data_IF_496222187348
#
_entry.id   IF_496222187348
#
_cell.length_a   1.000
_cell.length_b   1.000
_cell.length_c   1.000
_cell.angle_alpha   90.00
_cell.angle_beta   90.00
_cell.angle_gamma   90.00
#
_symmetry.space_group_name_H-M   'P 1'
#
loop_
_entity.id
_entity.type
_entity.pdbx_description
1 polymer ?
#
# COMPACT_ATOMS: atom_id res chain seq x y z
N UNK A 1 4.83 -15.14 22.05
CA UNK A 1 4.22 -13.76 22.32
C UNK A 1 5.04 -13.31 20.62
N UNK A 2 5.44 -14.16 19.88
CA UNK A 2 5.98 -13.49 18.72
C UNK A 2 5.01 -14.12 17.95
N UNK A 3 3.89 -14.53 17.48
CA UNK A 3 2.95 -15.34 16.15
C UNK A 3 2.60 -13.47 15.44
N UNK A 4 2.71 -12.52 16.44
CA UNK A 4 1.68 -11.65 14.98
C UNK A 4 2.72 -10.70 14.67
N UNK A 5 4.29 -10.84 14.56
CA UNK A 5 5.19 -10.23 13.94
C UNK A 5 5.34 -10.72 12.50
N UNK A 6 5.36 -12.02 13.08
CA UNK A 6 6.01 -13.09 11.77
C UNK A 6 4.11 -13.19 10.82
N UNK A 7 3.19 -12.26 10.51
CA UNK A 7 1.89 -12.06 10.37
C UNK A 7 1.61 -10.77 9.40
N UNK A 8 3.06 -10.14 9.78
CA UNK A 8 2.49 -8.39 9.11
C UNK A 8 3.76 -8.60 8.04
N UNK A 9 2.90 -7.68 7.31
CA UNK A 9 3.30 -7.55 5.73
C UNK A 9 4.33 -6.31 6.31
N UNK A 10 5.89 -6.91 6.13
CA UNK A 10 7.24 -5.80 6.24
C UNK A 10 7.47 -5.59 5.43
N UNK A 11 8.72 -4.34 5.46
CA UNK A 11 9.71 -3.71 4.18
C UNK A 11 9.98 -4.68 3.25
N UNK A 12 9.69 -5.73 3.14
CA UNK A 12 10.64 -7.00 2.37
C UNK A 12 9.55 -8.10 2.05
N UNK A 13 8.19 -7.61 2.17
CA UNK A 13 7.51 -8.26 1.79
C UNK A 13 7.11 -7.83 -0.03
N UNK A 14 6.43 -8.96 -0.44
CA UNK A 14 5.95 -9.04 -1.69
C UNK A 14 5.20 -7.79 -1.96
N UNK A 15 4.13 -7.83 -0.92
CA UNK A 15 3.11 -7.07 -1.12
C UNK A 15 3.11 -5.59 -0.95
N UNK A 16 4.36 -5.16 0.01
CA UNK A 16 4.96 -3.89 0.35
C UNK A 16 5.83 -3.46 -1.04
N UNK A 17 6.49 -4.50 -1.24
CA UNK A 17 7.27 -4.09 -2.62
C UNK A 17 6.07 -3.67 -3.97
N UNK A 18 5.21 -4.20 -3.81
CA UNK A 18 4.58 -3.70 -5.03
C UNK A 18 3.39 -2.64 -4.80
N UNK A 19 3.32 -2.13 -2.66
CA UNK A 19 3.04 -0.76 -2.87
C UNK A 19 3.61 0.01 -3.54
N UNK A 20 5.19 -0.32 -3.35
CA UNK A 20 6.21 0.96 -3.49
C UNK A 20 6.46 0.93 -4.57
N UNK A 21 6.01 -0.19 -5.57
CA UNK A 21 6.22 0.29 -6.98
C UNK A 21 4.90 0.90 -7.61
N UNK A 22 3.71 0.94 -7.39
CA UNK A 22 2.78 2.08 -7.80
C UNK A 22 3.06 3.22 -7.43
N UNK A 23 3.93 3.37 -6.11
CA UNK A 23 3.80 4.85 -5.95
C UNK A 23 5.14 5.26 -6.78
N UNK A 24 5.93 4.47 -6.89
CA UNK A 24 7.30 4.75 -7.86
C UNK A 24 6.80 5.11 -9.14
N UNK A 25 6.05 4.23 -9.85
CA UNK A 25 5.04 4.80 -11.38
C UNK A 25 4.89 5.79 -10.80
N UNK A 26 4.07 6.36 -10.24
CA UNK A 26 2.89 7.29 -9.88
C UNK A 26 3.92 8.76 -10.10
N UNK A 27 4.96 8.92 -9.10
CA UNK A 27 6.03 9.72 -9.13
C UNK A 27 7.28 9.91 -10.97
N UNK A 28 7.36 8.69 -11.04
CA UNK A 28 7.81 8.71 -12.95
C UNK A 28 6.90 8.89 -13.67
N UNK A 29 5.45 8.95 -13.67
CA UNK A 29 4.51 9.35 -14.53
C UNK A 29 4.42 11.03 -14.27
N UNK A 30 4.49 11.50 -13.04
CA UNK A 30 4.38 13.08 -12.27
C UNK A 30 5.55 13.60 -12.59
N UNK A 31 6.79 13.39 -12.83
CA UNK A 31 7.81 13.89 -12.93
C UNK A 31 8.06 13.44 -15.02
N UNK A 32 7.38 13.00 -15.41
CA UNK A 32 7.66 13.14 -17.52
C UNK A 32 6.46 13.50 -17.44
N UNK A 33 5.18 14.28 -16.87
CA UNK A 33 4.54 15.37 -17.09
C UNK A 33 3.31 14.81 -17.89
N UNK A 34 2.88 13.70 -17.21
CA UNK A 34 1.67 12.22 -17.92
C UNK A 34 0.71 13.09 -17.51
N UNK A 35 -0.28 12.40 -18.56
CA UNK A 35 -2.13 13.30 -18.42
C UNK A 35 -2.67 12.40 -16.94
N UNK A 36 -3.29 13.53 -16.37
CA UNK A 36 -3.88 13.82 -15.15
C UNK A 36 -4.86 12.18 -14.99
N UNK A 37 -5.40 11.34 -15.91
CA UNK A 37 -6.26 10.54 -15.34
C UNK A 37 -5.41 9.20 -15.44
N UNK A 38 -4.14 9.16 -16.19
CA UNK A 38 -3.31 8.03 -15.96
C UNK A 38 -2.47 8.44 -14.39
N UNK A 39 -2.03 9.44 -14.01
CA UNK A 39 -1.46 9.56 -12.75
C UNK A 39 -2.66 9.83 -12.04
N UNK A 40 -4.09 9.98 -12.00
CA UNK A 40 -4.74 9.62 -10.77
C UNK A 40 -5.17 8.11 -10.55
N UNK A 41 -5.24 7.56 -11.94
CA UNK A 41 -5.27 5.95 -11.79
C UNK A 41 -4.15 5.61 -10.74
N UNK A 42 -2.78 6.11 -11.09
CA UNK A 42 -1.47 5.18 -10.29
C UNK A 42 -1.71 6.11 -8.79
N UNK A 43 -2.04 6.93 -8.85
CA UNK A 43 -2.12 7.69 -7.31
C UNK A 43 -3.21 6.49 -6.24
N UNK A 44 -4.36 6.34 -6.61
CA UNK A 44 -5.51 5.49 -6.41
C UNK A 44 -4.97 4.14 -6.11
N UNK A 45 -4.48 3.52 -7.06
CA UNK A 45 -3.83 2.45 -6.83
C UNK A 45 -2.47 2.54 -5.82
N UNK A 46 -1.18 2.70 -5.52
CA UNK A 46 -0.80 3.09 -4.70
C UNK A 46 -1.32 3.43 -3.11
N UNK A 47 -2.35 4.57 -3.35
CA UNK A 47 -2.83 4.74 -1.95
C UNK A 47 -3.60 3.61 -1.55
N UNK A 48 -4.48 2.51 -2.19
CA UNK A 48 -4.88 1.58 -2.28
C UNK A 48 -4.40 0.63 -1.82
N UNK A 49 -3.24 0.29 -2.07
CA UNK A 49 -2.18 -1.12 -1.76
C UNK A 49 -1.78 -0.39 -0.44
N UNK A 50 -1.39 0.94 0.26
CA UNK A 50 -0.59 0.82 1.18
C UNK A 50 -1.96 0.69 2.63
N UNK A 51 -3.16 1.44 1.97
CA UNK A 51 -4.24 1.11 2.81
C UNK A 51 -4.15 -0.09 3.74
N UNK A 52 -4.48 -1.46 2.36
CA UNK A 52 -5.23 -2.91 2.52
C UNK A 52 -3.99 -3.39 3.30
N UNK A 53 -2.21 -2.91 3.15
CA UNK A 53 -1.14 -3.11 3.78
C UNK A 53 -1.55 -2.94 5.53
N UNK A 54 -1.93 -1.59 5.42
CA UNK A 54 -1.82 -0.76 6.59
C UNK A 54 -3.09 -1.27 7.73
N UNK A 55 -4.58 -2.08 6.93
CA UNK A 55 -5.59 -2.78 7.53
C UNK A 55 -5.36 -3.96 8.03
N UNK A 56 -4.09 -4.66 7.03
CA UNK A 56 -3.95 -6.17 7.21
C UNK A 56 -3.12 -6.25 8.71
N UNK A 57 -2.02 -4.93 8.38
CA UNK A 57 -1.12 -5.11 9.84
C UNK A 57 -1.79 -4.74 11.29
N UNK A 58 -2.54 -3.88 10.87
CA UNK A 58 -3.99 -3.63 12.09
C UNK A 58 -4.40 -4.63 12.70
N UNK A 59 -5.02 -5.76 11.76
CA UNK A 59 -6.19 -7.07 12.60
C UNK A 59 -4.48 -7.89 12.84
N UNK A 60 -3.83 -7.75 12.36
CA UNK A 60 -2.65 -8.51 12.66
C UNK A 60 -2.31 -8.62 14.34
N UNK A 61 -2.27 -7.02 14.25
CA UNK A 61 -1.61 -6.98 16.03
C UNK A 61 -3.26 -6.79 16.97
N UNK A 62 -4.58 -7.52 16.62
CA UNK A 62 -5.15 -7.39 16.92
C UNK A 62 -5.71 -6.04 17.42
N UNK A 63 -5.86 -5.51 16.52
CA UNK A 63 -6.33 -3.93 16.82
C UNK A 63 -7.71 -3.97 15.92
N UNK A 64 -8.91 -3.49 16.04
CA UNK A 64 -10.03 -3.18 15.00
C UNK A 64 -9.49 -2.31 14.04
N UNK A 65 -9.46 -3.15 12.68
CA UNK A 65 -9.34 -2.24 11.56
C UNK A 65 -10.86 -1.19 11.45
N UNK A 66 -10.50 0.01 10.86
CA UNK A 66 -11.64 0.96 10.79
C UNK A 66 -12.30 0.17 9.87
N UNK A 67 -13.50 0.95 9.67
CA UNK A 67 -14.91 0.45 8.38
C UNK A 67 -13.86 0.29 7.19
N UNK A 68 -14.02 -0.74 6.55
CA UNK A 68 -13.71 -1.10 5.14
C UNK A 68 -15.00 -0.75 4.60
N UNK A 69 -14.68 1.35 3.72
CA UNK A 69 -15.43 1.55 2.96
C UNK A 69 -15.60 1.39 1.68
#
# INVERSE_FOLDING_TARGET
MAKGLTDMILPDDRRMLEAVCAMRRYQEAQASGCAEPELEGLRVLAEFLFQAIADHNLQVLGHPSGPQH
#
